data_IF_344439171699
#
_entry.id   IF_344439171699
#
_cell.length_a   1.000
_cell.length_b   1.000
_cell.length_c   1.000
_cell.angle_alpha   90.00
_cell.angle_beta   90.00
_cell.angle_gamma   90.00
#
_symmetry.space_group_name_H-M   'P 1'
#
loop_
_entity.id
_entity.type
_entity.pdbx_description
1 polymer ?
#
# COMPACT_ATOMS: atom_id res chain seq x y z
N UNK A 1 36.73 22.84 36.05
CA UNK A 1 35.70 22.56 35.18
C UNK A 1 34.94 21.55 35.91
N UNK A 2 34.49 22.29 37.33
CA UNK A 2 33.83 21.45 38.24
C UNK A 2 32.60 20.57 38.90
N UNK A 3 31.94 20.23 37.39
CA UNK A 3 31.04 18.86 37.33
C UNK A 3 29.89 18.85 37.93
N UNK A 4 29.69 20.38 38.77
CA UNK A 4 28.57 20.91 39.39
C UNK A 4 27.17 20.89 38.10
N UNK A 5 26.18 19.85 38.19
CA UNK A 5 24.98 20.14 37.76
C UNK A 5 24.30 21.57 38.23
N UNK A 6 24.02 22.41 38.10
CA UNK A 6 22.99 23.62 38.03
C UNK A 6 21.65 23.38 37.30
N UNK A 7 20.82 22.82 38.27
CA UNK A 7 19.43 22.12 38.05
C UNK A 7 18.82 23.45 37.79
N UNK A 8 17.70 23.99 36.91
CA UNK A 8 16.65 25.30 37.03
C UNK A 8 15.58 24.72 38.05
N UNK A 9 15.60 26.35 39.04
CA UNK A 9 14.51 26.36 39.91
C UNK A 9 13.02 25.61 38.96
N UNK A 10 12.41 24.50 39.79
CA UNK A 10 10.56 24.07 39.33
C UNK A 10 10.32 24.76 38.90
N UNK A 11 8.85 24.94 37.93
CA UNK A 11 8.26 25.61 37.30
C UNK A 11 6.71 24.87 37.18
N UNK A 12 6.90 23.87 37.61
CA UNK A 12 5.91 22.70 37.96
C UNK A 12 5.99 22.00 39.45
N UNK A 13 5.19 21.49 39.61
CA UNK A 13 4.88 20.42 40.54
C UNK A 13 5.90 19.04 40.31
N UNK A 14 5.31 18.79 39.16
CA UNK A 14 6.26 17.44 38.37
C UNK A 14 7.64 17.92 38.11
N UNK A 15 7.95 18.96 37.93
CA UNK A 15 9.52 18.82 38.07
C UNK A 15 9.99 18.90 39.44
N UNK A 16 9.44 19.79 40.36
CA UNK A 16 9.60 19.87 41.82
C UNK A 16 9.61 18.61 42.29
N UNK A 17 8.63 17.45 42.22
CA UNK A 17 8.87 15.85 42.62
C UNK A 17 9.83 14.97 41.88
N UNK A 18 10.44 15.79 40.39
CA UNK A 18 11.81 14.82 39.61
C UNK A 18 12.90 15.58 40.47
N UNK A 19 13.00 17.06 40.70
CA UNK A 19 14.26 17.46 41.79
C UNK A 19 14.51 16.79 42.70
N UNK A 20 13.26 16.75 43.40
CA UNK A 20 13.49 16.20 44.78
C UNK A 20 13.91 14.69 44.73
N UNK A 21 13.63 14.24 43.91
CA UNK A 21 13.75 12.55 43.98
C UNK A 21 15.16 12.75 42.97
N UNK A 22 15.74 13.50 42.45
CA UNK A 22 17.58 13.18 41.94
C UNK A 22 18.01 13.53 42.94
N UNK A 23 17.64 14.44 44.20
CA UNK A 23 18.64 14.87 45.21
C UNK A 23 18.76 13.85 46.32
N UNK A 24 18.08 13.13 46.38
CA UNK A 24 17.77 11.67 47.20
C UNK A 24 18.88 10.72 46.55
N UNK A 25 18.75 10.71 45.53
CA UNK A 25 19.66 9.39 44.56
C UNK A 25 21.09 9.77 45.29
N UNK A 26 21.61 8.77 45.43
CA UNK A 26 22.78 8.70 45.69
C UNK A 26 23.93 8.26 44.32
N UNK A 27 24.82 8.72 43.94
CA UNK A 27 25.44 8.56 42.75
C UNK A 27 26.58 7.89 43.69
N UNK A 28 26.73 6.65 42.79
CA UNK A 28 27.92 5.68 42.72
C UNK A 28 29.56 6.20 42.04
N UNK A 29 30.57 5.62 42.08
CA UNK A 29 31.50 5.85 41.43
C UNK A 29 31.42 4.44 40.60
N UNK A 30 30.75 3.92 40.20
CA UNK A 30 30.64 2.33 39.51
C UNK A 30 30.24 3.04 38.06
N UNK A 31 30.96 2.16 37.46
CA UNK A 31 31.05 2.16 35.70
C UNK A 31 29.33 1.95 35.49
N UNK A 32 28.58 2.85 34.55
CA UNK A 32 27.52 2.74 34.13
C UNK A 32 27.27 1.45 33.19
N UNK A 33 26.41 0.27 33.41
CA UNK A 33 25.64 -0.43 32.57
C UNK A 33 24.65 -0.33 31.99
N UNK A 34 24.28 -0.74 30.97
CA UNK A 34 23.14 -0.65 30.31
C UNK A 34 22.69 -1.71 30.06
N UNK A 35 21.17 -2.08 30.45
CA UNK A 35 20.03 -3.59 30.22
C UNK A 35 18.82 -3.27 29.60
N UNK A 36 18.66 -4.01 28.74
CA UNK A 36 17.17 -4.12 28.03
C UNK A 36 16.42 -4.88 28.66
N UNK A 37 15.15 -4.14 28.72
CA UNK A 37 14.44 -4.34 29.87
C UNK A 37 12.98 -4.41 28.85
N UNK A 38 12.60 -5.74 28.67
CA UNK A 38 10.90 -6.20 28.34
C UNK A 38 10.26 -6.78 29.28
N UNK A 39 9.03 -6.65 29.64
CA UNK A 39 7.96 -7.35 30.39
C UNK A 39 8.33 -8.26 31.53
N UNK A 40 10.13 -6.90 32.43
CA UNK A 40 10.21 -7.74 33.15
C UNK A 40 11.32 -8.69 32.89
N UNK A 41 11.63 -9.06 32.16
CA UNK A 41 12.49 -9.72 31.12
C UNK A 41 13.52 -9.41 31.20
N UNK A 42 15.23 -9.32 31.43
CA UNK A 42 15.91 -8.55 31.06
C UNK A 42 16.86 -9.18 29.96
N UNK A 43 17.07 -8.86 28.61
CA UNK A 43 17.61 -9.35 27.36
C UNK A 43 18.79 -8.98 27.59
N UNK A 44 19.68 -10.39 27.21
CA UNK A 44 21.24 -10.28 26.98
C UNK A 44 21.43 -9.48 25.80
N UNK A 45 20.73 -8.72 25.30
CA UNK A 45 21.05 -8.00 23.06
C UNK A 45 20.08 -7.33 23.21
N UNK A 46 20.16 -5.95 22.34
CA UNK A 46 19.57 -4.84 21.94
C UNK A 46 18.82 -5.90 20.49
N UNK A 47 17.80 -5.62 20.29
CA UNK A 47 16.95 -5.88 19.31
C UNK A 47 16.24 -5.13 18.29
N UNK A 48 16.80 -4.12 17.58
CA UNK A 48 15.51 -3.62 16.86
C UNK A 48 14.49 -3.86 16.16
N UNK A 49 14.08 -5.10 15.83
CA UNK A 49 12.85 -5.76 15.37
C UNK A 49 12.09 -5.81 16.67
N UNK A 50 12.31 -6.15 18.01
CA UNK A 50 11.64 -6.36 19.14
C UNK A 50 10.89 -5.31 19.36
N UNK A 51 11.98 -3.83 19.61
CA UNK A 51 12.12 -2.33 20.00
C UNK A 51 11.00 -1.77 18.79
N UNK A 52 10.73 -2.04 17.70
CA UNK A 52 10.26 -1.57 16.23
C UNK A 52 8.88 -2.38 16.77
N UNK A 53 8.77 -3.33 17.18
CA UNK A 53 7.16 -4.26 17.34
C UNK A 53 6.84 -3.65 18.65
N UNK A 54 7.69 -3.74 19.80
CA UNK A 54 6.80 -2.71 20.82
C UNK A 54 6.19 -1.19 20.81
N UNK A 55 6.98 -0.30 19.99
CA UNK A 55 6.86 1.15 19.74
C UNK A 55 5.46 1.14 18.81
N UNK A 56 5.26 0.04 18.09
CA UNK A 56 4.45 -0.04 16.88
C UNK A 56 2.80 0.03 17.18
N UNK A 57 2.06 1.07 16.93
CA UNK A 57 0.79 0.03 17.03
C UNK A 57 0.41 -1.00 15.81
N UNK A 58 0.21 -2.13 16.61
CA UNK A 58 -0.46 -3.29 16.11
C UNK A 58 -1.86 -3.04 15.35
N UNK A 59 -2.29 -1.89 14.02
CA UNK A 59 -3.16 -2.20 13.54
C UNK A 59 -3.39 -3.78 12.75
N UNK A 60 -4.97 -3.81 13.17
CA UNK A 60 -5.40 -5.02 12.33
C UNK A 60 -5.19 -5.00 10.86
N UNK A 61 -4.90 -6.37 10.45
CA UNK A 61 -4.68 -6.27 9.28
C UNK A 61 -6.23 -5.80 8.27
N UNK A 62 -5.57 -5.08 7.27
CA UNK A 62 -6.70 -4.46 6.59
C UNK A 62 -7.04 -5.43 4.96
N UNK A 63 -8.32 -6.09 5.10
CA UNK A 63 -8.47 -7.06 3.81
C UNK A 63 -8.40 -6.73 2.31
N UNK A 64 -7.98 -5.68 2.76
CA UNK A 64 -7.74 -5.24 0.92
C UNK A 64 -5.80 -5.16 0.77
N UNK A 65 -5.21 -5.22 1.76
CA UNK A 65 -3.63 -5.60 1.77
C UNK A 65 -3.20 -6.39 0.32
N UNK A 66 -3.81 -7.93 0.43
CA UNK A 66 -3.34 -8.56 -0.44
C UNK A 66 -3.46 -8.40 -2.24
N UNK A 67 -4.66 -7.36 -1.77
CA UNK A 67 -5.54 -7.00 -3.19
C UNK A 67 -4.51 -5.85 -3.80
N UNK A 68 -4.33 -4.71 -3.20
CA UNK A 68 -2.94 -3.68 -3.43
C UNK A 68 -1.82 -3.94 -3.59
N UNK A 69 -1.28 -4.78 -2.49
CA UNK A 69 -0.07 -5.55 -2.32
C UNK A 69 0.20 -6.94 -3.60
N UNK A 70 0.13 -6.68 -4.46
CA UNK A 70 0.66 -7.97 -5.19
C UNK A 70 1.64 -8.65 -5.32
N UNK A 71 2.38 -9.36 -4.43
CA UNK A 71 3.72 -9.95 -4.91
C UNK A 71 4.46 -10.21 -6.43
N UNK A 72 3.56 -10.66 -7.49
CA UNK A 72 3.90 -10.37 -8.86
C UNK A 72 3.40 -9.02 -9.77
N UNK A 73 3.08 -8.34 -9.04
CA UNK A 73 2.29 -7.20 -9.67
C UNK A 73 3.54 -6.06 -9.83
N UNK A 74 2.86 -5.01 -10.55
CA UNK A 74 3.98 -4.20 -10.48
C UNK A 74 3.88 -3.20 -9.90
N UNK A 75 4.96 -2.83 -9.77
CA UNK A 75 4.70 -2.06 -8.14
C UNK A 75 4.26 -0.46 -8.50
N UNK A 76 4.62 0.13 -9.28
CA UNK A 76 3.87 1.45 -9.81
C UNK A 76 2.35 1.13 -9.47
N UNK A 77 1.85 0.02 -10.37
CA UNK A 77 0.12 0.09 -10.26
C UNK A 77 -0.09 -0.41 -9.23
N UNK A 78 0.26 -1.38 -7.95
CA UNK A 78 0.42 -1.32 -6.34
C UNK A 78 0.44 0.11 -5.61
N UNK A 79 1.17 1.02 -5.95
CA UNK A 79 1.58 1.93 -5.50
C UNK A 79 -0.12 2.99 -5.95
N UNK A 80 -0.12 3.30 -6.81
CA UNK A 80 -1.42 3.94 -7.69
C UNK A 80 -3.05 2.93 -7.20
N UNK A 81 -3.21 1.76 -6.63
CA UNK A 81 -4.38 1.26 -6.70
C UNK A 81 -4.38 1.54 -5.00
N UNK A 82 -3.39 1.53 -3.89
CA UNK A 82 -3.23 1.54 -2.63
C UNK A 82 -3.94 3.05 -2.57
N UNK A 83 -3.91 4.48 -2.74
CA UNK A 83 -4.69 5.49 -2.55
C UNK A 83 -6.32 5.82 -3.08
N UNK A 84 -6.40 4.72 -4.30
CA UNK A 84 -7.86 4.08 -4.81
C UNK A 84 -8.55 3.38 -3.87
N UNK A 85 -7.74 2.76 -3.29
CA UNK A 85 -8.45 1.42 -2.34
C UNK A 85 -8.82 2.34 -0.46
N UNK A 86 -8.09 3.34 -0.64
CA UNK A 86 -8.10 4.20 0.97
C UNK A 86 -9.08 5.34 0.22
N UNK A 87 -10.01 5.53 -0.56
CA UNK A 87 -10.35 6.58 -1.01
C UNK A 87 -9.21 8.34 -0.07
N UNK A 88 -8.47 7.59 -0.42
CA UNK A 88 -7.73 9.00 -0.05
C UNK A 88 -6.77 9.68 -1.33
N UNK A 89 -6.79 9.14 -2.29
CA UNK A 89 -6.53 10.34 -3.44
C UNK A 89 -7.39 11.62 -3.48
N UNK A 90 -6.94 12.75 -2.91
CA UNK A 90 -7.36 14.03 -2.91
C UNK A 90 -8.44 14.67 -4.49
N UNK A 91 -9.10 13.17 -4.58
CA UNK A 91 -10.67 13.00 -5.38
C UNK A 91 -11.36 12.70 -4.88
N UNK A 92 -11.48 12.49 -3.73
CA UNK A 92 -12.66 11.95 -3.03
C UNK A 92 -14.01 12.40 -3.49
N UNK A 93 -14.30 13.81 -3.36
CA UNK A 93 -15.51 14.79 -4.15
C UNK A 93 -15.07 14.51 -5.13
N UNK A 94 -14.12 14.17 -6.02
CA UNK A 94 -14.42 14.29 -7.37
C UNK A 94 -15.04 12.97 -8.19
N UNK A 95 -14.27 11.88 -7.35
CA UNK A 95 -14.83 10.62 -7.82
C UNK A 95 -15.59 9.95 -7.81
N UNK A 96 -16.65 10.54 -6.64
CA UNK A 96 -18.02 10.87 -6.62
C UNK A 96 -18.99 11.12 -7.57
N UNK A 97 -18.31 12.60 -7.61
CA UNK A 97 -18.56 13.44 -8.66
C UNK A 97 -18.44 12.61 -10.15
N UNK A 98 -17.60 12.12 -10.36
CA UNK A 98 -17.42 11.75 -11.52
C UNK A 98 -17.92 10.73 -12.28
N UNK A 99 -18.94 9.71 -11.10
CA UNK A 99 -19.84 9.00 -11.21
C UNK A 99 -19.56 8.26 -12.87
N UNK A 100 -18.75 7.57 -13.39
CA UNK A 100 -18.25 7.17 -14.30
C UNK A 100 -19.21 7.74 -15.50
N UNK A 101 -19.09 8.80 -15.19
CA UNK A 101 -19.65 9.61 -16.35
C UNK A 101 -18.88 10.95 -17.11
N UNK A 102 -17.29 10.32 -17.00
CA UNK A 102 -16.56 11.29 -17.32
C UNK A 102 -16.00 9.83 -18.63
N UNK A 103 -16.53 9.99 -19.50
CA UNK A 103 -16.28 9.33 -20.92
C UNK A 103 -16.32 7.79 -20.98
N UNK A 104 -17.40 7.30 -21.61
CA UNK A 104 -17.58 5.97 -22.00
C UNK A 104 -17.03 5.22 -22.19
N UNK A 105 -15.52 5.97 -23.12
CA UNK A 105 -14.88 4.97 -23.73
C UNK A 105 -13.61 4.17 -21.97
N UNK A 106 -13.49 5.40 -20.79
CA UNK A 106 -12.95 4.53 -19.31
C UNK A 106 -14.01 3.13 -18.89
N UNK A 107 -15.55 3.36 -19.01
CA UNK A 107 -15.98 2.42 -18.53
C UNK A 107 -15.93 1.14 -19.42
N UNK A 108 -15.87 1.52 -20.79
CA UNK A 108 -15.30 0.40 -21.76
C UNK A 108 -14.36 -0.60 -21.47
N UNK A 109 -13.22 0.55 -21.19
CA UNK A 109 -11.51 -0.42 -20.37
C UNK A 109 -11.95 -1.54 -19.24
N UNK A 110 -12.38 -1.04 -18.55
CA UNK A 110 -12.42 -1.78 -17.39
C UNK A 110 -13.43 -2.90 -17.70
N UNK A 111 -14.89 -2.83 -18.91
CA UNK A 111 -15.69 -3.81 -19.10
C UNK A 111 -14.52 -4.92 -20.07
N UNK A 112 -13.99 -3.97 -21.28
CA UNK A 112 -13.00 -5.19 -21.87
C UNK A 112 -12.10 -5.82 -21.04
N UNK A 113 -11.74 -5.18 -19.78
CA UNK A 113 -10.86 -6.14 -19.30
C UNK A 113 -11.08 -7.11 -17.97
N UNK A 114 -12.16 -6.57 -17.20
CA UNK A 114 -12.79 -7.35 -16.38
C UNK A 114 -13.17 -8.54 -17.42
N UNK A 115 -14.14 -8.67 -18.63
CA UNK A 115 -14.77 -9.70 -19.60
C UNK A 115 -13.72 -10.65 -19.66
N UNK A 116 -12.03 -10.08 -20.40
CA UNK A 116 -10.47 -10.96 -20.55
C UNK A 116 -10.57 -11.84 -18.83
N UNK A 117 -10.89 -11.38 -17.48
CA UNK A 117 -10.80 -11.79 -16.27
C UNK A 117 -11.92 -12.64 -15.82
N UNK A 118 -12.50 -12.73 -16.93
CA UNK A 118 -14.04 -13.55 -16.25
C UNK A 118 -14.56 -13.01 -14.88
N UNK A 119 -14.62 -11.72 -14.68
CA UNK A 119 -14.74 -11.10 -13.85
C UNK A 119 -16.28 -9.90 -14.02
N UNK A 120 -17.59 -9.71 -13.69
CA UNK A 120 -18.75 -8.97 -13.54
C UNK A 120 -17.56 -8.01 -13.45
N UNK A 121 -18.37 -6.98 -14.53
CA UNK A 121 -17.86 -5.64 -14.61
C UNK A 121 -18.53 -4.23 -13.88
N UNK A 122 -18.46 -4.34 -12.47
CA UNK A 122 -19.22 -3.47 -11.88
C UNK A 122 -18.68 -1.97 -12.38
N UNK A 123 -19.83 -1.55 -11.88
CA UNK A 123 -20.00 0.03 -12.36
C UNK A 123 -19.35 0.92 -10.78
N UNK A 124 -19.49 0.39 -9.77
CA UNK A 124 -19.38 1.14 -8.60
C UNK A 124 -18.15 0.32 -7.94
N UNK A 125 -17.06 1.37 -7.34
CA UNK A 125 -15.72 0.82 -7.13
C UNK A 125 -15.72 0.26 -6.02
N UNK A 126 -16.73 0.75 -4.83
CA UNK A 126 -16.79 -0.48 -3.54
C UNK A 126 -17.01 -1.75 -3.69
N UNK A 127 -18.10 -2.06 -4.40
CA UNK A 127 -18.47 -2.77 -5.59
C UNK A 127 -17.19 -4.08 -5.81
N UNK A 128 -16.01 -3.33 -6.54
CA UNK A 128 -15.34 -3.46 -7.38
C UNK A 128 -14.38 -4.37 -6.38
N UNK A 129 -14.40 -3.36 -5.18
CA UNK A 129 -13.19 -3.45 -4.02
C UNK A 129 -13.57 -5.13 -3.09
N UNK A 130 -14.81 -4.57 -3.15
CA UNK A 130 -15.45 -6.35 -2.19
C UNK A 130 -15.15 -7.68 -3.29
N UNK A 131 -15.82 -7.10 -4.47
CA UNK A 131 -15.23 -8.30 -5.47
C UNK A 131 -14.24 -9.06 -5.81
N UNK A 132 -13.40 -7.99 -5.54
CA UNK A 132 -11.34 -8.63 -6.01
C UNK A 132 -11.21 -8.87 -4.18
N UNK A 133 -12.11 -8.89 -3.30
CA UNK A 133 -11.20 -8.99 -1.89
C UNK A 133 -11.96 -10.56 -2.18
N UNK A 134 -12.96 -10.89 -2.74
CA UNK A 134 -13.73 -12.03 -2.17
C UNK A 134 -13.66 -13.10 -3.33
N UNK A 135 -12.86 -13.02 -4.67
CA UNK A 135 -12.16 -13.54 -5.36
C UNK A 135 -11.89 -15.15 -5.47
N UNK A 136 -12.58 -15.81 -5.44
CA UNK A 136 -12.08 -17.67 -5.18
C UNK A 136 -12.10 -17.99 -6.51
N UNK A 137 -11.02 -17.53 -6.96
CA UNK A 137 -10.35 -18.20 -8.35
C UNK A 137 -8.99 -18.96 -7.53
N UNK A 138 -8.85 -20.14 -8.98
CA UNK A 138 -7.04 -20.31 -8.73
C UNK A 138 -6.04 -19.50 -8.85
N UNK A 139 -5.09 -19.49 -8.50
CA UNK A 139 -3.98 -18.92 -7.73
C UNK A 139 -3.70 -17.88 -9.52
N UNK A 140 -3.56 -18.46 -10.35
CA UNK A 140 -3.26 -17.57 -11.47
C UNK A 140 -4.41 -16.86 -12.15
N UNK A 141 -5.07 -17.50 -12.12
CA UNK A 141 -6.65 -16.41 -12.39
C UNK A 141 -6.91 -15.46 -11.94
N UNK A 142 -6.98 -15.72 -10.40
CA UNK A 142 -6.42 -14.33 -9.11
C UNK A 142 -5.55 -13.01 -9.66
N UNK A 143 -4.17 -13.57 -9.67
CA UNK A 143 -3.14 -12.73 -10.04
C UNK A 143 -3.74 -11.84 -11.36
N UNK A 144 -4.36 -12.92 -12.34
CA UNK A 144 -4.38 -12.07 -13.70
C UNK A 144 -5.91 -11.24 -13.52
N UNK A 145 -6.31 -11.18 -12.58
CA UNK A 145 -7.41 -10.23 -12.43
C UNK A 145 -7.29 -9.33 -11.90
N UNK A 146 -6.07 -9.24 -10.91
CA UNK A 146 -5.80 -8.51 -10.34
C UNK A 146 -4.42 -7.49 -11.06
N UNK A 147 -3.68 -7.82 -11.44
CA UNK A 147 -2.98 -7.39 -12.89
C UNK A 147 -3.40 -6.46 -13.52
N UNK A 148 -4.83 -7.14 -14.06
CA UNK A 148 -5.61 -6.03 -14.92
C UNK A 148 -6.26 -5.16 -14.16
N UNK A 149 -6.96 -5.02 -12.98
CA UNK A 149 -7.76 -4.68 -12.71
C UNK A 149 -6.51 -2.84 -11.38
N UNK A 150 -5.63 -3.51 -11.55
CA UNK A 150 -4.64 -2.73 -10.95
C UNK A 150 -3.98 -1.50 -12.29
N UNK A 151 -3.63 -2.17 -13.74
CA UNK A 151 -3.25 -1.64 -14.82
C UNK A 151 -4.86 -0.76 -15.11
N UNK A 152 -5.56 -1.16 -14.97
CA UNK A 152 -7.01 -0.12 -15.68
C UNK A 152 -6.67 0.86 -14.54
N UNK A 153 -6.81 0.75 -13.58
CA UNK A 153 -6.48 1.95 -12.18
C UNK A 153 -5.50 3.16 -12.73
N UNK A 154 -4.32 2.25 -13.01
CA UNK A 154 -3.14 3.03 -13.37
C UNK A 154 -3.15 3.85 -14.70
N UNK A 155 -3.69 2.75 -15.61
CA UNK A 155 -3.83 3.65 -17.12
C UNK A 155 -4.72 5.01 -17.03
N UNK A 156 -6.25 4.54 -16.25
CA UNK A 156 -7.42 5.78 -15.77
C UNK A 156 -6.52 7.19 -15.21
N UNK A 157 -6.00 6.96 -14.38
CA UNK A 157 -5.11 7.74 -13.46
C UNK A 157 -3.92 8.63 -14.23
N UNK A 158 -3.22 8.17 -15.24
CA UNK A 158 -2.06 8.64 -16.46
C UNK A 158 -3.09 9.19 -17.22
N UNK A 159 -4.01 8.75 -17.84
CA UNK A 159 -4.82 9.60 -18.88
C UNK A 159 -5.19 10.80 -18.91
N UNK A 160 -6.11 10.55 -17.25
CA UNK A 160 -6.37 11.75 -16.53
C UNK A 160 -5.34 13.08 -16.24
N UNK A 161 -4.10 12.17 -15.68
CA UNK A 161 -3.23 13.42 -15.76
C UNK A 161 -2.61 13.99 -17.05
N UNK A 162 -2.46 13.26 -17.54
CA UNK A 162 -2.41 13.87 -19.40
C UNK A 162 -3.24 14.39 -20.34
N UNK A 163 -4.33 14.44 -19.66
CA UNK A 163 -5.71 15.34 -20.04
C UNK A 163 -4.90 17.01 -19.24
N UNK A 164 -5.65 16.40 -17.87
CA UNK A 164 -5.72 17.57 -17.00
C UNK A 164 -4.04 18.79 -17.35
N UNK A 165 -3.12 17.99 -17.30
CA UNK A 165 -1.23 18.73 -16.89
C UNK A 165 -0.93 19.24 -18.38
N UNK A 166 -1.04 18.08 -19.64
CA UNK A 166 -0.50 18.21 -20.76
C UNK A 166 -1.86 19.02 -21.79
N UNK A 167 -3.06 18.18 -21.70
CA UNK A 167 -3.58 18.89 -22.44
C UNK A 167 -3.26 17.71 -24.20
N UNK A 168 -3.17 16.84 -23.19
CA UNK A 168 -2.89 15.62 -24.44
C UNK A 168 -3.74 14.59 -24.14
N UNK A 169 -4.75 14.23 -25.23
CA UNK A 169 -6.23 13.57 -25.02
C UNK A 169 -5.48 11.97 -26.78
N UNK A 170 -5.88 10.69 -25.65
CA UNK A 170 -5.55 9.74 -26.45
C UNK A 170 -6.92 8.79 -27.10
N UNK A 171 -7.19 8.68 -28.29
CA UNK A 171 -7.91 7.58 -28.95
C UNK A 171 -7.82 6.61 -28.06
N UNK A 172 -9.33 5.88 -27.50
CA UNK A 172 -9.86 4.95 -26.76
C UNK A 172 -9.38 3.65 -27.35
N UNK A 173 -8.92 3.60 -28.50
CA UNK A 173 -8.38 2.26 -29.32
C UNK A 173 -6.78 2.37 -28.67
N UNK A 174 -6.30 3.15 -28.77
CA UNK A 174 -4.91 3.12 -28.09
C UNK A 174 -4.90 2.80 -26.93
N UNK A 175 -5.45 3.74 -26.07
CA UNK A 175 -5.23 3.10 -24.50
C UNK A 175 -5.86 1.44 -24.24
N UNK A 176 -6.88 1.18 -24.76
CA UNK A 176 -7.17 -0.26 -25.16
C UNK A 176 -6.24 -0.91 -25.31
N UNK A 177 -5.33 -0.78 -26.42
CA UNK A 177 -4.40 -1.53 -26.96
C UNK A 177 -3.22 -1.74 -25.90
N UNK A 178 -2.69 -0.71 -25.22
CA UNK A 178 -1.81 -0.18 -24.34
C UNK A 178 -2.04 -0.97 -22.95
N UNK A 179 -3.22 -0.93 -23.00
CA UNK A 179 -3.54 -2.14 -21.48
C UNK A 179 -3.65 -3.20 -21.97
N UNK A 180 -4.09 -3.85 -23.29
CA UNK A 180 -3.76 -5.17 -23.54
C UNK A 180 -1.98 -6.02 -24.06
N UNK A 181 -1.27 -4.91 -24.81
CA UNK A 181 0.12 -4.84 -24.55
C UNK A 181 0.57 -5.13 -23.18
N UNK A 182 0.42 -4.09 -22.28
CA UNK A 182 0.94 -4.06 -21.06
C UNK A 182 0.55 -5.70 -19.99
N UNK A 183 -0.47 -5.85 -20.28
CA UNK A 183 -0.79 -6.93 -19.17
C UNK A 183 -0.13 -8.24 -20.34
N UNK A 184 -0.07 -8.70 -21.64
CA UNK A 184 0.65 -9.43 -22.20
C UNK A 184 2.31 -9.15 -21.74
N UNK A 185 2.86 -8.04 -21.89
CA UNK A 185 4.41 -7.83 -21.57
C UNK A 185 4.57 -8.77 -20.10
N UNK A 186 3.53 -8.15 -18.95
CA UNK A 186 3.89 -8.47 -18.06
C UNK A 186 3.41 -10.17 -17.84
N UNK A 187 2.89 -10.83 -18.46
CA UNK A 187 2.81 -11.95 -18.47
C UNK A 187 4.25 -12.78 -19.06
N UNK A 188 4.69 -12.63 -20.18
CA UNK A 188 5.59 -12.73 -20.75
C UNK A 188 6.60 -12.69 -20.04
N UNK A 189 6.90 -11.75 -18.98
CA UNK A 189 7.73 -11.21 -18.26
C UNK A 189 8.13 -12.22 -16.83
N UNK A 190 6.93 -13.38 -16.77
CA UNK A 190 7.04 -14.32 -16.04
C UNK A 190 7.63 -15.61 -16.84
N UNK A 191 8.16 -15.68 -18.09
CA UNK A 191 8.20 -17.04 -19.03
C UNK A 191 9.77 -17.31 -18.10
N UNK A 192 10.38 -16.59 -17.80
CA UNK A 192 12.20 -17.28 -17.43
C UNK A 192 11.92 -17.33 -15.99
N UNK A 193 10.50 -16.67 -15.27
CA UNK A 193 11.11 -16.74 -13.76
C UNK A 193 9.85 -18.21 -13.40
N UNK A 194 8.96 -18.43 -13.91
CA UNK A 194 7.95 -19.55 -14.00
C UNK A 194 6.91 -19.58 -15.45
N UNK A 195 7.60 -20.24 -16.55
CA UNK A 195 7.38 -20.61 -17.46
C UNK A 195 5.41 -21.22 -17.35
N UNK A 196 5.40 -22.06 -16.68
CA UNK A 196 3.78 -22.86 -16.62
C UNK A 196 2.84 -21.53 -16.30
N UNK A 197 3.13 -20.63 -15.02
CA UNK A 197 2.02 -19.75 -15.26
C UNK A 197 2.22 -18.87 -15.96
N UNK A 198 3.12 -18.73 -16.91
CA UNK A 198 2.90 -17.45 -18.24
C UNK A 198 2.17 -17.48 -18.79
N UNK A 199 2.12 -19.63 -19.38
CA UNK A 199 1.77 -20.51 -20.57
C UNK A 199 0.24 -20.37 -19.90
N UNK A 200 -0.45 -20.60 -18.38
CA UNK A 200 -1.87 -20.59 -18.06
C UNK A 200 -2.40 -19.65 -18.24
N UNK A 201 -1.23 -18.20 -17.95
CA UNK A 201 -2.15 -17.03 -18.03
C UNK A 201 -1.89 -16.67 -19.19
N UNK A 202 -1.16 -16.67 -20.19
CA UNK A 202 -1.42 -16.83 -21.93
C UNK A 202 -2.70 -17.52 -22.51
N UNK A 203 -3.03 -18.40 -21.98
CA UNK A 203 -4.15 -19.23 -22.55
C UNK A 203 -5.50 -18.69 -21.96
N UNK A 204 -5.41 -18.50 -20.83
CA UNK A 204 -6.81 -17.51 -20.17
C UNK A 204 -6.75 -15.93 -20.95
N UNK A 205 -6.01 -15.50 -21.59
CA UNK A 205 -5.77 -14.62 -22.33
C UNK A 205 -6.68 -14.41 -23.66
N UNK A 206 -6.22 -15.36 -23.97
CA UNK A 206 -6.90 -15.68 -25.96
C UNK A 206 -8.51 -15.88 -25.63
#
# INVERSE_FOLDING_TARGET
MNGIWTLPNPRSEEQLALITHLTIVSLNDLDDSYIWQHEDLELASYSMSMIYNLIKDHKPQVPWLKVVWTQRGIPKHNFFSWPVVLNRCPAKNRLLKWGLQTDLRCVLLWEIMAAKAGCTSVRQWPVCLSAMQSLSLPRHQKLFSLLAWQSTIYLLWNERNSRIHRQLFRPSSSISSSAISLIKNKISSFRDSNRRLSTLMMQHWL
#
